data_IF_340743259167
#
_entry.id   IF_340743259167
#
_cell.length_a   1.000
_cell.length_b   1.000
_cell.length_c   1.000
_cell.angle_alpha   90.00
_cell.angle_beta   90.00
_cell.angle_gamma   90.00
#
_symmetry.space_group_name_H-M   'P 1'
#
loop_
_entity.id
_entity.type
_entity.pdbx_description
1 polymer ?
#
# COMPACT_ATOMS: atom_id res chain seq x y z
N UNK A 1 -16.66 5.17 -18.65
CA UNK A 1 -15.05 5.32 -17.70
C UNK A 1 -15.11 5.30 -16.60
N UNK A 2 -15.65 4.86 -15.13
CA UNK A 2 -15.95 5.94 -14.14
C UNK A 2 -14.34 5.99 -13.59
N UNK A 3 -13.90 6.93 -13.31
CA UNK A 3 -12.34 7.42 -12.54
C UNK A 3 -12.89 7.27 -11.29
N UNK A 4 -12.71 6.18 -10.39
CA UNK A 4 -12.95 6.12 -9.23
C UNK A 4 -11.82 7.06 -8.61
N UNK A 5 -12.66 8.01 -7.92
CA UNK A 5 -11.60 9.05 -6.77
C UNK A 5 -11.47 8.26 -5.85
N UNK A 6 -10.01 7.55 -5.88
CA UNK A 6 -9.96 7.13 -4.19
C UNK A 6 -9.32 7.82 -3.37
N UNK A 7 -10.89 8.42 -2.48
CA UNK A 7 -9.96 9.54 -1.30
C UNK A 7 -9.69 8.88 -0.03
N UNK A 8 -8.55 9.06 0.31
CA UNK A 8 -8.14 7.73 1.59
C UNK A 8 -7.67 9.14 2.51
N UNK A 9 -8.60 8.94 3.79
CA UNK A 9 -8.60 10.19 4.49
C UNK A 9 -7.22 9.83 5.70
N UNK A 10 -7.21 9.00 6.29
CA UNK A 10 -6.15 8.02 6.95
C UNK A 10 -5.10 6.97 6.61
N UNK A 11 -4.44 6.67 6.98
CA UNK A 11 -3.35 5.70 7.12
C UNK A 11 -4.13 4.29 7.09
N UNK A 12 -5.10 4.40 8.06
CA UNK A 12 -5.95 2.96 7.94
C UNK A 12 -6.59 2.74 6.96
N UNK A 13 -7.29 3.49 6.59
CA UNK A 13 -7.89 3.56 5.32
C UNK A 13 -7.08 3.31 4.15
N UNK A 14 -5.78 3.65 3.58
CA UNK A 14 -4.42 2.96 3.08
C UNK A 14 -4.64 1.84 3.10
N UNK A 15 -4.14 1.17 4.25
CA UNK A 15 -3.98 0.06 4.55
C UNK A 15 -5.13 -1.22 4.12
N UNK A 16 -6.32 -0.58 4.89
CA UNK A 16 -7.26 -1.33 4.33
C UNK A 16 -7.44 -1.37 2.44
N UNK A 17 -7.38 -0.36 1.76
CA UNK A 17 -7.31 -0.42 0.45
C UNK A 17 -6.14 -1.08 -0.01
N UNK A 18 -4.62 -1.35 0.81
CA UNK A 18 -3.99 -1.81 0.50
C UNK A 18 -4.26 -3.08 0.38
N UNK A 19 -4.57 -3.97 1.61
CA UNK A 19 -4.70 -5.29 1.69
C UNK A 19 -5.64 -5.65 1.13
N UNK A 20 -7.33 -4.96 0.66
CA UNK A 20 -8.02 -5.54 -0.03
C UNK A 20 -7.49 -5.78 -1.78
N UNK A 21 -6.77 -4.36 -2.23
CA UNK A 21 -6.59 -4.78 -3.57
C UNK A 21 -5.33 -5.77 -3.42
N UNK A 22 -4.81 -5.70 -2.52
CA UNK A 22 -3.55 -7.06 -2.70
C UNK A 22 -4.21 -8.58 -2.73
N UNK A 23 -5.23 -8.61 -1.64
CA UNK A 23 -6.14 -9.98 -1.60
C UNK A 23 -7.39 -9.73 -3.28
N UNK A 24 -7.52 -8.96 -3.49
CA UNK A 24 -8.72 -8.71 -4.41
C UNK A 24 -7.51 -9.21 -5.82
N UNK A 25 -6.42 -9.02 -6.35
CA UNK A 25 -5.45 -9.08 -7.33
C UNK A 25 -4.47 -10.32 -7.30
N UNK A 26 -4.59 -11.27 -6.23
CA UNK A 26 -4.46 -12.35 -5.96
C UNK A 26 -4.98 -13.63 -5.10
N UNK A 27 -6.52 -13.19 -5.75
CA UNK A 27 -7.40 -14.33 -5.41
C UNK A 27 -7.38 -15.03 -4.00
N UNK A 28 -6.60 -13.57 -3.08
CA UNK A 28 -6.53 -14.53 -1.87
C UNK A 28 -7.90 -13.87 -0.45
N UNK A 29 -8.06 -14.65 0.25
CA UNK A 29 -8.67 -14.40 0.88
C UNK A 29 -8.28 -13.27 2.31
N UNK A 30 -9.85 -12.22 2.20
CA UNK A 30 -9.25 -11.21 2.84
C UNK A 30 -9.43 -11.43 4.74
N UNK A 31 -8.21 -11.15 4.61
CA UNK A 31 -8.22 -11.30 6.49
C UNK A 31 -7.35 -12.51 6.98
N UNK A 32 -7.04 -13.73 5.94
CA UNK A 32 -6.23 -14.85 6.11
C UNK A 32 -4.85 -15.00 6.34
N UNK A 33 -4.19 -13.41 5.86
CA UNK A 33 -3.18 -13.29 5.97
C UNK A 33 -2.58 -11.79 6.52
N UNK A 34 -1.81 -11.44 7.18
CA UNK A 34 -1.36 -10.38 8.04
C UNK A 34 -0.12 -9.87 6.74
N UNK A 35 -0.92 -8.42 7.03
CA UNK A 35 -0.23 -7.20 6.23
C UNK A 35 0.88 -6.76 7.35
N UNK A 36 1.99 -6.16 7.07
CA UNK A 36 3.14 -5.91 7.84
C UNK A 36 3.19 -4.15 6.81
N UNK A 37 3.02 -3.46 7.83
CA UNK A 37 3.83 -1.91 6.86
C UNK A 37 4.73 -1.22 7.23
N UNK A 38 5.14 -0.52 6.75
CA UNK A 38 6.62 -0.13 7.25
C UNK A 38 6.94 1.18 6.77
N UNK A 39 7.05 2.21 7.53
CA UNK A 39 7.23 3.59 7.16
C UNK A 39 8.25 4.14 6.84
N UNK A 40 8.54 4.76 5.28
CA UNK A 40 9.16 4.81 4.13
C UNK A 40 10.27 6.46 4.98
N UNK A 41 11.12 6.86 5.02
CA UNK A 41 11.59 7.50 5.34
C UNK A 41 13.17 8.48 4.20
N UNK A 42 13.23 9.39 3.99
CA UNK A 42 14.18 10.03 2.90
C UNK A 42 14.26 10.91 3.51
N UNK A 43 15.52 11.05 3.99
CA UNK A 43 16.43 11.77 5.07
C UNK A 43 15.95 11.79 6.63
N UNK A 44 15.55 13.32 7.12
CA UNK A 44 14.72 13.27 8.15
C UNK A 44 12.99 13.47 7.80
N UNK A 45 13.04 13.50 6.60
CA UNK A 45 11.06 13.38 5.96
C UNK A 45 10.13 12.30 5.89
N UNK A 46 9.54 11.63 6.44
CA UNK A 46 8.43 10.55 5.58
C UNK A 46 7.66 11.18 4.24
N UNK A 47 8.34 10.23 3.47
CA UNK A 47 8.43 9.92 2.22
C UNK A 47 7.48 8.92 1.47
N UNK A 48 7.04 7.67 2.29
CA UNK A 48 6.17 6.92 1.80
C UNK A 48 5.85 5.70 2.99
N UNK A 49 4.91 4.43 2.50
CA UNK A 49 5.01 3.44 2.99
C UNK A 49 5.07 2.04 2.52
N UNK A 50 5.59 1.29 2.82
CA UNK A 50 5.66 0.06 2.21
C UNK A 50 5.13 -0.55 2.95
N UNK A 51 4.27 -1.56 2.37
CA UNK A 51 3.50 -2.68 2.55
C UNK A 51 3.85 -4.26 1.90
N UNK A 52 3.73 -5.34 3.14
CA UNK A 52 3.86 -6.51 2.80
C UNK A 52 3.13 -7.18 3.58
N UNK A 53 2.49 -8.03 2.31
CA UNK A 53 1.32 -9.30 2.64
C UNK A 53 2.25 -10.11 2.49
N UNK A 54 1.82 -11.33 3.71
CA UNK A 54 2.67 -12.58 3.57
C UNK A 54 1.63 -13.73 3.33
N UNK A 55 1.61 -13.88 2.36
CA UNK A 55 1.31 -14.75 1.74
C UNK A 55 0.69 -16.73 1.37
N UNK A 56 -0.16 -17.23 1.07
CA UNK A 56 0.63 -18.97 1.04
C UNK A 56 1.53 -19.24 0.36
N UNK A 57 2.35 -20.25 1.24
CA UNK A 57 3.42 -20.93 0.17
C UNK A 57 4.47 -20.27 -0.08
N UNK A 58 4.75 -18.61 1.14
CA UNK A 58 5.75 -17.83 1.00
C UNK A 58 5.75 -17.56 -0.03
N UNK A 59 4.63 -16.82 -0.63
CA UNK A 59 4.60 -15.74 -1.30
C UNK A 59 4.25 -14.72 -0.80
N UNK A 60 5.01 -13.50 -1.37
CA UNK A 60 5.31 -12.27 -0.46
C UNK A 60 4.67 -11.34 -1.75
N UNK A 61 4.09 -10.49 -1.33
CA UNK A 61 3.33 -9.24 -2.32
C UNK A 61 3.50 -8.25 -1.29
N UNK A 62 3.94 -7.31 -2.13
CA UNK A 62 4.66 -6.08 -1.31
C UNK A 62 3.35 -4.69 -2.25
N UNK A 63 3.28 -3.68 -1.49
CA UNK A 63 2.77 -2.53 -2.21
C UNK A 63 3.75 -1.26 -1.58
N UNK A 64 3.78 -0.26 -2.68
CA UNK A 64 4.47 1.17 -2.15
C UNK A 64 3.69 2.19 -2.50
N UNK A 65 3.04 2.97 -1.21
CA UNK A 65 3.40 4.24 -1.06
C UNK A 65 3.82 4.89 -1.28
N UNK A 66 3.60 6.28 -2.39
CA UNK A 66 4.46 7.18 -1.71
C UNK A 66 3.83 8.61 -1.91
N UNK A 67 4.46 9.04 -0.87
CA UNK A 67 3.52 10.80 -0.84
C UNK A 67 3.96 11.86 -1.90
N UNK A 68 4.97 12.13 -2.19
CA UNK A 68 5.74 12.87 -3.77
C UNK A 68 4.70 12.46 -5.08
N UNK A 69 4.03 11.90 -5.67
CA UNK A 69 3.08 11.23 -5.96
C UNK A 69 1.42 10.93 -5.86
N UNK A 70 2.01 11.28 -4.40
CA UNK A 70 0.26 10.14 -4.14
C UNK A 70 0.00 8.53 -4.62
N UNK A 71 0.48 8.21 -4.65
CA UNK A 71 0.64 7.14 -5.77
C UNK A 71 1.09 5.72 -5.20
N UNK A 72 0.33 4.73 -5.13
CA UNK A 72 -0.08 3.37 -4.75
C UNK A 72 0.64 2.58 -5.65
N UNK A 73 1.83 1.82 -5.74
CA UNK A 73 2.39 1.06 -6.68
C UNK A 73 2.45 -0.74 -6.07
N UNK A 74 1.63 -1.64 -6.73
CA UNK A 74 1.58 -3.08 -6.73
C UNK A 74 2.50 -3.63 -7.30
N UNK A 75 2.97 -4.48 -6.00
CA UNK A 75 4.18 -5.52 -6.94
C UNK A 75 3.77 -6.74 -6.30
N UNK A 76 3.85 -7.60 -7.45
CA UNK A 76 3.91 -8.96 -7.66
C UNK A 76 4.81 -9.87 -6.68
N UNK A 77 4.62 -11.06 -6.80
CA UNK A 77 5.64 -12.11 -5.86
C UNK A 77 7.22 -12.43 -6.49
N UNK A 78 7.45 -11.35 -7.38
CA UNK A 78 8.72 -11.73 -8.06
C UNK A 78 9.26 -10.30 -8.02
N UNK A 79 8.55 -9.25 -7.43
CA UNK A 79 9.01 -7.93 -7.54
C UNK A 79 8.55 -6.95 -8.87
N UNK A 80 7.94 -7.92 -9.64
CA UNK A 80 7.50 -7.45 -10.51
C UNK A 80 6.20 -5.87 -10.49
N UNK A 81 5.94 -4.90 -11.12
CA UNK A 81 4.90 -4.08 -11.04
C UNK A 81 3.87 -4.52 -11.66
N UNK A 82 2.63 -4.32 -10.75
CA UNK A 82 1.16 -5.11 -11.24
C UNK A 82 0.38 -3.89 -11.68
N UNK A 83 0.36 -3.42 -10.74
CA UNK A 83 -0.64 -2.03 -10.52
C UNK A 83 -0.12 -0.96 -10.33
N UNK A 84 -0.69 0.17 -10.91
CA UNK A 84 -0.81 1.62 -10.10
C UNK A 84 -2.02 2.41 -9.89
N UNK A 85 -1.74 2.67 -8.86
CA UNK A 85 -3.34 3.55 -8.49
C UNK A 85 -3.02 4.82 -7.63
N UNK A 86 -3.37 6.46 -8.54
CA UNK A 86 -3.21 7.23 -8.07
C UNK A 86 -4.29 7.68 -7.27
N UNK A 87 -4.13 8.16 -5.88
CA UNK A 87 -5.39 8.73 -4.72
C UNK A 87 -4.91 10.20 -4.85
N UNK A 88 -6.47 10.68 -4.79
CA UNK A 88 -7.14 11.39 -5.47
C UNK A 88 -6.55 12.82 -3.91
N UNK A 89 -6.19 12.29 -2.58
CA UNK A 89 -6.37 12.63 -1.42
C UNK A 89 -5.14 12.06 -0.93
N UNK A 90 -4.20 12.11 -0.33
CA UNK A 90 -2.63 12.09 0.29
C UNK A 90 -3.01 11.91 2.19
N UNK A 91 -3.14 10.68 2.45
CA UNK A 91 -3.05 10.79 3.71
C UNK A 91 -2.21 11.29 4.69
N UNK A 92 -2.13 12.15 5.75
CA UNK A 92 -1.21 12.93 6.55
C UNK A 92 0.20 11.61 7.39
N UNK A 93 1.18 11.76 6.83
CA UNK A 93 2.30 11.62 7.71
C UNK A 93 2.53 11.89 8.82
N UNK A 94 2.25 11.82 10.07
CA UNK A 94 2.91 12.16 11.14
C UNK A 94 3.90 11.65 11.49
N UNK A 95 4.47 12.51 11.75
CA UNK A 95 6.48 12.09 11.59
C UNK A 95 6.07 11.86 13.34
N UNK A 96 6.53 10.70 13.52
CA UNK A 96 6.66 10.02 15.27
C UNK A 96 8.39 10.08 15.05
N UNK A 97 9.01 10.69 15.61
CA UNK A 97 9.73 11.22 15.85
C UNK A 97 10.05 10.06 17.47
N UNK A 98 10.56 9.01 17.59
CA UNK A 98 10.93 8.97 18.39
C UNK A 98 12.47 9.56 19.19
#
# INVERSE_FOLDING_TARGET
MTMHSLQIGDLSDLRHYVHHTLCDLHQLELGAFEITERMLVRGDQPCGIFFCLHGPRSVKLTAIWETDRNTVLFYGSTGERIQKTQLVRAPKLACVAA
#
